data_IF_523007923637
#
_entry.id   IF_523007923637
#
_cell.length_a   1.000
_cell.length_b   1.000
_cell.length_c   1.000
_cell.angle_alpha   90.00
_cell.angle_beta   90.00
_cell.angle_gamma   90.00
#
_symmetry.space_group_name_H-M   'P 1'
#
loop_
_entity.id
_entity.type
_entity.pdbx_description
1 polymer ?
#
# COMPACT_ATOMS: atom_id res chain seq x y z
N UNK A 1 -49.03 -25.31 -32.10
CA UNK A 1 -50.21 -26.11 -31.63
C UNK A 1 -49.76 -27.41 -30.84
N UNK A 2 -49.81 -27.42 -29.39
CA UNK A 2 -49.44 -28.14 -28.72
C UNK A 2 -50.60 -29.29 -28.18
N UNK A 3 -50.32 -30.74 -28.40
CA UNK A 3 -51.35 -31.53 -28.03
C UNK A 3 -50.17 -32.55 -26.90
N UNK A 4 -49.86 -32.75 -25.85
CA UNK A 4 -49.54 -33.52 -25.04
C UNK A 4 -50.47 -34.36 -24.25
N UNK A 5 -50.85 -35.49 -24.79
CA UNK A 5 -51.46 -36.61 -23.93
C UNK A 5 -50.46 -37.45 -23.44
N UNK A 6 -50.48 -37.68 -22.32
CA UNK A 6 -49.74 -38.75 -21.34
C UNK A 6 -50.89 -40.12 -21.67
N UNK A 7 -50.03 -41.24 -21.14
CA UNK A 7 -50.40 -42.29 -20.54
C UNK A 7 -49.52 -43.16 -19.88
N UNK A 8 -49.35 -43.28 -18.52
CA UNK A 8 -48.81 -44.80 -17.68
C UNK A 8 -49.49 -45.69 -18.27
N UNK A 9 -48.63 -46.80 -18.48
CA UNK A 9 -48.91 -48.33 -18.05
C UNK A 9 -48.21 -49.06 -18.55
N UNK A 10 -47.62 -50.39 -17.68
CA UNK A 10 -46.64 -51.43 -17.95
C UNK A 10 -45.51 -51.37 -16.93
N UNK A 11 -45.48 -51.84 -16.01
CA UNK A 11 -44.54 -52.62 -15.03
C UNK A 11 -44.08 -53.48 -16.06
N UNK A 12 -42.54 -53.34 -16.27
CA UNK A 12 -41.63 -54.74 -16.77
C UNK A 12 -40.94 -55.73 -15.72
N UNK A 13 -41.22 -56.54 -15.15
CA UNK A 13 -40.50 -57.50 -14.54
C UNK A 13 -39.51 -58.31 -15.85
N UNK A 14 -38.56 -58.35 -16.08
CA UNK A 14 -37.64 -59.27 -16.25
C UNK A 14 -35.79 -59.35 -16.51
N UNK A 15 -34.89 -60.24 -15.63
CA UNK A 15 -33.90 -60.63 -15.69
C UNK A 15 -32.59 -59.98 -15.80
N UNK A 16 -32.05 -60.46 -14.93
CA UNK A 16 -30.49 -60.92 -15.32
C UNK A 16 -29.53 -59.80 -15.87
N UNK A 17 -28.30 -59.76 -14.96
CA UNK A 17 -26.93 -59.63 -15.62
C UNK A 17 -25.84 -59.86 -14.03
N UNK A 18 -25.40 -61.19 -13.88
CA UNK A 18 -24.18 -61.31 -13.37
C UNK A 18 -23.33 -60.42 -14.11
N UNK A 19 -22.48 -59.50 -13.28
CA UNK A 19 -21.06 -58.82 -13.92
C UNK A 19 -20.34 -58.54 -12.45
N UNK A 20 -19.62 -59.49 -12.72
CA UNK A 20 -17.79 -60.12 -12.36
C UNK A 20 -17.46 -58.84 -11.73
N UNK A 21 -16.94 -58.96 -10.27
CA UNK A 21 -16.18 -58.71 -9.36
C UNK A 21 -14.59 -58.91 -9.95
N UNK A 22 -14.65 -57.11 -10.72
CA UNK A 22 -13.11 -56.93 -10.65
C UNK A 22 -12.77 -56.57 -9.48
N UNK A 23 -11.81 -57.33 -8.44
CA UNK A 23 -10.77 -56.38 -7.19
C UNK A 23 -10.35 -55.59 -8.06
N UNK A 24 -10.86 -54.04 -7.63
CA UNK A 24 -9.57 -53.25 -7.43
C UNK A 24 -9.04 -53.18 -5.77
N UNK A 25 -8.14 -53.57 -6.44
CA UNK A 25 -6.88 -53.54 -4.88
C UNK A 25 -7.13 -51.76 -4.82
N UNK A 26 -7.79 -51.43 -3.50
CA UNK A 26 -7.56 -50.44 -2.49
C UNK A 26 -6.25 -49.72 -2.22
N UNK A 27 -5.82 -49.41 -3.42
CA UNK A 27 -4.65 -48.54 -2.58
C UNK A 27 -4.94 -47.46 -1.46
N UNK A 28 -4.21 -47.65 -0.35
CA UNK A 28 -4.44 -46.75 0.70
C UNK A 28 -3.95 -45.78 0.28
N UNK A 29 -4.96 -44.62 0.02
CA UNK A 29 -5.17 -43.07 -0.18
C UNK A 29 -4.07 -42.57 1.24
N UNK A 30 -2.80 -41.91 1.03
CA UNK A 30 -2.02 -41.30 1.93
C UNK A 30 -2.87 -39.80 2.01
N UNK A 31 -3.55 -40.11 3.34
CA UNK A 31 -3.78 -39.00 4.28
C UNK A 31 -3.01 -37.67 4.05
N UNK A 32 -3.39 -36.62 2.52
CA UNK A 32 -2.46 -35.58 2.38
C UNK A 32 -1.61 -35.20 3.92
N UNK A 33 -0.78 -35.43 3.93
CA UNK A 33 0.24 -34.31 5.50
C UNK A 33 -0.36 -32.79 5.73
N UNK A 34 -0.36 -32.03 7.04
CA UNK A 34 -0.79 -31.50 6.95
C UNK A 34 0.21 -29.85 6.45
N UNK A 35 -0.19 -29.40 5.44
CA UNK A 35 0.80 -28.54 4.77
C UNK A 35 0.92 -27.64 5.68
N UNK A 36 2.33 -27.07 6.56
CA UNK A 36 2.28 -26.62 7.41
C UNK A 36 2.66 -25.34 6.85
N UNK A 37 1.68 -24.38 6.97
CA UNK A 37 1.54 -22.77 6.90
C UNK A 37 2.36 -22.27 7.13
N UNK A 38 3.43 -21.52 6.50
CA UNK A 38 4.41 -21.16 7.46
C UNK A 38 3.77 -20.00 7.75
N UNK A 39 4.51 -19.95 9.65
CA UNK A 39 3.95 -19.76 10.64
C UNK A 39 4.08 -17.83 9.96
N UNK A 40 3.10 -17.48 9.76
CA UNK A 40 3.34 -15.80 9.73
C UNK A 40 4.04 -15.03 10.18
N UNK A 41 5.15 -14.58 9.98
CA UNK A 41 6.02 -13.80 10.50
C UNK A 41 5.44 -12.34 11.31
N UNK A 42 5.16 -12.01 12.44
CA UNK A 42 4.59 -11.07 13.11
C UNK A 42 4.58 -9.70 11.90
N UNK A 43 4.12 -9.61 11.21
CA UNK A 43 3.54 -8.22 10.34
C UNK A 43 4.76 -7.06 11.05
N UNK A 44 5.85 -7.35 10.82
CA UNK A 44 7.26 -5.87 11.18
C UNK A 44 6.38 -4.61 10.67
N UNK A 45 6.16 -3.45 11.75
CA UNK A 45 5.08 -2.74 11.32
C UNK A 45 5.95 -0.70 11.87
N UNK A 46 6.26 -0.04 11.43
CA UNK A 46 7.42 1.08 11.73
C UNK A 46 6.17 2.39 11.50
N UNK A 47 6.41 3.01 12.86
CA UNK A 47 5.47 4.23 13.13
C UNK A 47 6.28 5.34 12.55
N UNK A 48 5.69 5.89 11.14
CA UNK A 48 6.60 7.22 10.53
C UNK A 48 5.79 8.49 11.33
N UNK A 49 7.24 9.54 10.98
CA UNK A 49 5.73 11.06 11.14
C UNK A 49 5.88 11.44 9.34
N UNK A 50 4.41 12.12 9.07
CA UNK A 50 4.15 11.93 7.68
C UNK A 50 3.59 13.30 7.90
N UNK A 51 3.99 14.90 7.05
CA UNK A 51 4.23 15.90 6.82
C UNK A 51 3.61 16.33 5.40
N UNK A 52 2.71 16.41 5.47
CA UNK A 52 2.22 17.82 4.26
C UNK A 52 2.65 19.16 4.35
N UNK A 53 3.17 19.91 3.24
CA UNK A 53 4.09 20.72 3.15
C UNK A 53 3.55 21.67 1.74
N UNK A 54 2.64 22.98 1.96
CA UNK A 54 2.72 23.66 0.78
C UNK A 54 3.49 24.20 0.61
N UNK A 55 4.46 24.87 -0.73
CA UNK A 55 5.91 25.22 -0.41
C UNK A 55 5.46 26.37 -1.81
N UNK A 56 6.00 27.72 -2.00
CA UNK A 56 5.54 28.46 -2.77
C UNK A 56 6.85 29.38 -3.03
N UNK A 57 6.55 30.27 -4.12
CA UNK A 57 7.87 31.51 -4.24
C UNK A 57 6.92 32.90 -4.13
N UNK A 58 7.64 33.13 -2.94
CA UNK A 58 6.94 34.59 -2.05
C UNK A 58 7.86 35.37 -1.31
N UNK A 59 7.21 36.47 -0.31
CA UNK A 59 7.92 36.88 0.77
C UNK A 59 7.31 36.43 2.26
N UNK A 60 6.53 35.71 2.04
CA UNK A 60 6.10 35.13 3.42
C UNK A 60 7.47 34.13 4.02
N UNK A 61 7.42 33.62 5.69
CA UNK A 61 8.04 32.91 6.49
C UNK A 61 7.29 31.44 6.45
N UNK A 62 8.74 30.74 6.56
CA UNK A 62 7.96 29.21 6.97
C UNK A 62 6.79 29.08 8.19
N UNK A 63 6.19 28.08 8.32
CA UNK A 63 5.11 27.53 9.09
C UNK A 63 5.96 27.73 10.55
N UNK A 64 5.89 28.10 11.38
CA UNK A 64 6.74 28.10 13.09
C UNK A 64 6.58 26.23 13.26
N UNK A 65 5.24 25.92 12.89
CA UNK A 65 4.90 24.95 13.09
C UNK A 65 6.16 23.31 12.39
N UNK A 66 6.45 23.96 11.45
CA UNK A 66 7.43 22.85 10.70
C UNK A 66 9.02 23.14 11.51
N UNK A 67 9.24 22.15 12.04
CA UNK A 67 10.42 21.54 12.64
C UNK A 67 11.48 22.11 11.92
N UNK A 68 12.74 22.86 12.60
CA UNK A 68 13.95 23.10 11.83
C UNK A 68 14.86 22.21 10.75
N UNK A 69 14.82 20.98 11.05
CA UNK A 69 15.28 19.79 10.42
C UNK A 69 14.22 19.85 9.26
N UNK A 70 12.97 19.84 9.40
CA UNK A 70 12.50 19.65 7.67
C UNK A 70 12.69 20.88 7.35
N UNK A 71 12.07 21.95 7.80
CA UNK A 71 12.54 23.40 7.11
C UNK A 71 13.64 23.19 6.31
N UNK A 72 15.22 23.03 6.87
CA UNK A 72 16.35 22.50 5.92
C UNK A 72 16.71 22.17 5.30
N UNK A 73 15.62 21.23 4.87
CA UNK A 73 15.56 20.01 3.97
C UNK A 73 14.87 20.17 2.73
N UNK A 74 13.84 20.67 3.11
CA UNK A 74 12.79 21.53 2.38
C UNK A 74 13.23 22.65 1.38
N UNK A 75 14.32 23.76 2.24
CA UNK A 75 15.20 24.74 1.74
C UNK A 75 16.16 24.27 0.64
N UNK A 76 17.06 22.74 1.22
CA UNK A 76 17.62 22.81 0.16
C UNK A 76 17.07 21.71 -0.68
N UNK A 77 16.08 21.28 -1.02
CA UNK A 77 15.36 20.56 -2.03
C UNK A 77 15.07 21.03 -2.68
N UNK A 78 14.20 22.37 -2.41
CA UNK A 78 13.14 23.04 -3.63
C UNK A 78 13.65 24.35 -3.50
N UNK A 79 13.52 25.24 -3.95
CA UNK A 79 13.79 26.88 -4.85
C UNK A 79 12.57 27.61 -4.21
N UNK A 80 11.79 26.95 -3.40
CA UNK A 80 10.50 27.97 -2.75
C UNK A 80 11.11 28.90 -1.69
N UNK A 81 10.71 30.02 -1.31
CA UNK A 81 10.82 31.04 -0.14
C UNK A 81 9.79 30.96 0.94
N UNK A 82 8.53 30.28 0.48
CA UNK A 82 7.76 29.69 1.49
C UNK A 82 7.14 28.76 1.77
N UNK A 83 7.27 28.35 2.96
CA UNK A 83 6.94 26.93 3.51
C UNK A 83 5.45 27.05 4.77
N UNK A 84 4.21 26.14 4.15
CA UNK A 84 3.03 26.23 5.20
C UNK A 84 2.54 24.87 5.31
N UNK A 85 2.75 24.29 7.10
CA UNK A 85 2.03 23.27 6.82
C UNK A 85 0.70 22.80 6.74
N UNK A 86 0.18 22.05 6.19
CA UNK A 86 -0.85 21.63 6.07
C UNK A 86 -1.57 20.61 6.99
N UNK A 87 -0.95 19.46 7.42
CA UNK A 87 -1.42 18.70 8.08
C UNK A 87 0.03 17.87 8.48
N UNK A 88 0.06 17.00 9.41
CA UNK A 88 1.20 16.20 10.47
C UNK A 88 0.47 15.03 10.92
N UNK A 89 0.56 13.88 10.45
CA UNK A 89 -0.02 12.84 11.08
C UNK A 89 1.45 11.49 11.25
N UNK A 90 0.83 10.70 12.00
CA UNK A 90 1.82 9.52 12.63
C UNK A 90 1.14 8.61 11.99
N UNK A 91 1.61 7.73 10.68
CA UNK A 91 1.54 6.16 9.90
C UNK A 91 2.09 5.42 10.36
N UNK A 92 1.28 4.17 11.05
CA UNK A 92 1.51 3.06 11.26
C UNK A 92 1.53 2.11 9.72
N UNK A 93 3.19 2.12 9.44
CA UNK A 93 3.56 1.29 8.49
C UNK A 93 3.99 -0.49 8.17
N UNK A 94 2.98 -1.40 8.51
CA UNK A 94 3.28 -2.51 8.32
C UNK A 94 4.10 -2.85 6.87
N UNK A 95 4.92 -4.01 6.71
CA UNK A 95 5.88 -4.70 5.87
C UNK A 95 4.77 -5.14 4.61
N UNK A 96 4.99 -4.55 3.37
CA UNK A 96 4.75 -4.84 2.05
C UNK A 96 3.24 -4.66 1.95
N UNK A 97 2.74 -3.78 2.81
CA UNK A 97 1.22 -3.34 2.88
C UNK A 97 1.24 -1.68 2.61
N UNK A 98 0.38 -1.08 1.51
CA UNK A 98 0.58 0.28 1.43
C UNK A 98 -0.52 0.72 2.05
N UNK A 99 -0.06 1.73 2.68
CA UNK A 99 -1.28 2.36 3.89
C UNK A 99 -1.35 3.80 3.00
N UNK A 100 -2.90 4.14 3.07
CA UNK A 100 -3.41 5.32 1.94
C UNK A 100 -3.19 6.42 3.35
N UNK A 101 -2.45 7.30 2.70
CA UNK A 101 -2.73 9.02 4.08
C UNK A 101 -3.51 9.96 3.23
N UNK A 102 -4.35 10.26 3.67
CA UNK A 102 -5.39 11.66 3.47
C UNK A 102 -4.40 12.63 3.45
N UNK A 103 -4.25 13.33 2.38
CA UNK A 103 -3.98 14.90 2.61
C UNK A 103 -4.92 15.83 2.37
N UNK A 104 -4.51 17.16 2.66
CA UNK A 104 -5.42 18.17 2.64
C UNK A 104 -5.86 18.50 0.80
N UNK A 105 -4.80 17.99 0.33
CA UNK A 105 -4.82 18.22 -1.07
C UNK A 105 -4.03 16.66 -1.77
N UNK A 106 -5.23 16.18 -2.14
CA UNK A 106 -4.83 14.71 -2.84
C UNK A 106 -4.71 13.87 -1.95
N UNK A 107 -4.08 12.55 -2.50
CA UNK A 107 -4.15 11.32 -1.62
C UNK A 107 -2.56 10.87 -1.87
N UNK A 108 -1.61 10.30 -1.20
CA UNK A 108 -0.34 9.59 -1.20
C UNK A 108 -0.80 8.09 -0.34
N UNK A 109 -0.27 7.40 -0.85
CA UNK A 109 0.33 5.80 -0.47
C UNK A 109 1.81 5.84 -0.01
N UNK A 110 2.09 5.22 1.26
CA UNK A 110 3.32 5.09 1.71
C UNK A 110 3.48 3.63 1.97
N UNK A 111 4.47 2.60 1.21
CA UNK A 111 4.66 1.49 1.65
C UNK A 111 5.95 1.06 2.01
N UNK A 112 5.81 0.35 3.40
CA UNK A 112 7.41 -0.46 3.97
C UNK A 112 7.55 -1.40 3.04
N UNK A 113 8.57 -0.92 2.35
CA UNK A 113 9.21 -2.20 1.66
C UNK A 113 9.63 -3.57 2.82
N UNK A 114 10.79 -2.86 3.52
CA UNK A 114 12.00 -3.83 4.36
C UNK A 114 12.59 -3.03 5.52
N UNK A 115 12.31 -3.23 6.92
CA UNK A 115 13.06 -2.73 7.32
C UNK A 115 14.78 -2.91 7.24
N UNK A 116 15.61 -2.29 7.09
CA UNK A 116 17.17 -2.83 6.93
C UNK A 116 17.80 -2.59 8.13
N UNK A 117 17.25 -2.15 9.57
CA UNK A 117 18.49 -2.30 10.72
C UNK A 117 17.47 -1.49 11.57
N UNK A 118 17.77 -1.60 12.70
CA UNK A 118 16.87 -0.52 13.82
C UNK A 118 16.66 0.66 13.64
N UNK A 119 17.66 1.54 12.50
CA UNK A 119 17.48 3.13 12.39
C UNK A 119 16.92 3.37 11.03
N UNK A 120 16.64 2.15 9.93
CA UNK A 120 16.83 2.79 8.55
C UNK A 120 15.52 2.00 8.21
N UNK A 121 14.55 2.18 7.62
CA UNK A 121 13.66 1.88 6.70
C UNK A 121 13.84 2.30 5.06
N UNK A 122 13.46 1.00 4.54
CA UNK A 122 13.27 1.16 2.79
C UNK A 122 11.07 1.53 2.60
N UNK A 123 11.58 2.86 2.03
CA UNK A 123 10.19 3.02 2.19
C UNK A 123 9.59 3.23 0.27
N UNK A 124 8.66 2.79 -0.44
CA UNK A 124 8.17 3.24 -1.15
C UNK A 124 7.04 4.65 -1.19
N UNK A 125 7.05 5.66 -1.88
CA UNK A 125 5.87 6.94 -1.01
C UNK A 125 5.56 7.20 -3.10
N UNK A 126 4.14 6.96 -2.94
CA UNK A 126 3.56 7.28 -4.39
C UNK A 126 2.66 8.83 -3.65
N UNK A 127 2.96 9.36 -3.80
CA UNK A 127 2.12 10.70 -3.89
C UNK A 127 1.37 11.76 -5.16
N UNK A 128 0.36 11.04 -4.99
CA UNK A 128 -1.10 11.78 -5.89
C UNK A 128 -1.58 13.05 -5.81
N UNK A 129 -1.22 14.15 -6.03
CA UNK A 129 -1.89 15.23 -5.73
C UNK A 129 -2.62 15.67 -6.81
N UNK A 130 -4.04 16.52 -6.77
CA UNK A 130 -5.07 16.72 -7.92
C UNK A 130 -4.20 17.59 -9.08
N UNK A 131 -2.58 18.11 -8.68
CA UNK A 131 -2.57 18.97 -10.00
C UNK A 131 -0.71 17.79 -10.34
N UNK A 132 -0.73 16.80 -10.04
CA UNK A 132 0.34 15.78 -10.51
C UNK A 132 0.42 14.60 -9.84
N UNK A 133 1.52 13.64 -10.71
CA UNK A 133 1.36 12.31 -9.59
C UNK A 133 3.34 12.61 -9.46
N UNK A 134 3.83 11.52 -8.61
CA UNK A 134 5.68 11.43 -8.25
C UNK A 134 5.28 10.33 -7.37
N UNK A 135 6.40 9.21 -7.59
CA UNK A 135 6.90 8.15 -7.26
C UNK A 135 8.42 7.85 -6.99
N UNK A 136 8.36 7.74 -5.77
CA UNK A 136 9.46 7.64 -5.38
C UNK A 136 9.99 6.30 -3.86
N UNK A 137 10.80 5.58 -4.38
CA UNK A 137 11.64 4.11 -3.14
C UNK A 137 12.78 5.00 -2.79
N UNK A 138 13.18 4.88 -1.57
CA UNK A 138 14.57 5.46 -0.90
C UNK A 138 14.74 4.86 0.71
N UNK A 139 15.77 4.84 1.24
CA UNK A 139 15.50 4.57 2.46
C UNK A 139 15.62 6.00 3.41
N UNK A 140 15.16 5.75 4.62
CA UNK A 140 14.72 6.60 5.97
C UNK A 140 15.73 6.43 6.58
N UNK A 141 16.33 7.60 7.29
CA UNK A 141 17.00 7.31 8.48
C UNK A 141 16.57 7.75 9.45
N UNK A 142 16.72 7.20 11.17
CA UNK A 142 15.72 8.08 11.82
C UNK A 142 16.48 8.83 12.04
N UNK A 143 16.12 10.87 11.98
CA UNK A 143 15.78 11.78 11.74
C UNK A 143 16.29 12.62 10.74
N UNK A 144 16.27 11.40 9.96
CA UNK A 144 16.01 11.98 8.15
C UNK A 144 14.43 12.50 7.41
N UNK A 145 14.49 12.94 6.12
CA UNK A 145 13.02 13.22 5.97
C UNK A 145 13.37 12.74 3.92
N UNK A 146 12.16 12.14 3.97
CA UNK A 146 12.13 11.95 2.73
C UNK A 146 11.25 12.82 1.66
N UNK A 147 11.66 13.85 0.76
CA UNK A 147 10.57 14.88 0.25
C UNK A 147 10.47 14.38 -1.06
N UNK A 148 9.26 13.82 -1.36
CA UNK A 148 8.17 13.71 -2.86
C UNK A 148 8.15 15.18 -2.87
N UNK A 149 7.31 15.43 -4.11
CA UNK A 149 6.65 16.20 -4.37
C UNK A 149 6.34 16.73 -6.07
N UNK A 150 4.93 16.53 -5.80
CA UNK A 150 4.14 16.52 -7.45
C UNK A 150 4.15 17.72 -8.10
N UNK A 151 5.09 17.98 -9.13
CA UNK A 151 5.24 19.06 -9.89
C UNK A 151 6.27 20.21 -8.75
N UNK A 152 7.64 20.07 -9.52
CA UNK A 152 8.75 20.67 -9.05
C UNK A 152 8.72 21.94 -10.08
N UNK A 153 8.37 22.76 -10.44
CA UNK A 153 8.57 23.96 -10.78
C UNK A 153 9.31 25.57 -10.82
N UNK A 154 10.54 25.70 -11.17
CA UNK A 154 11.87 27.41 -10.76
C UNK A 154 10.43 28.00 -11.34
N UNK A 155 9.17 28.29 -11.81
CA UNK A 155 8.35 29.37 -12.13
C UNK A 155 8.42 30.33 -10.80
N UNK A 156 8.03 31.93 -11.15
CA UNK A 156 8.07 32.58 -9.96
C UNK A 156 6.93 32.44 -9.41
N UNK A 157 5.71 31.73 -9.81
CA UNK A 157 4.01 31.43 -9.61
C UNK A 157 4.28 30.02 -9.31
N UNK A 158 4.92 29.33 -8.94
CA UNK A 158 5.35 27.93 -8.72
C UNK A 158 4.98 27.35 -7.68
N UNK A 159 3.72 26.39 -7.69
CA UNK A 159 3.61 25.92 -6.18
C UNK A 159 3.90 24.42 -5.91
N UNK A 160 4.85 24.19 -5.06
CA UNK A 160 4.74 22.64 -5.04
C UNK A 160 4.03 22.49 -3.90
N UNK A 161 3.26 20.90 -4.03
CA UNK A 161 2.62 20.06 -2.78
C UNK A 161 3.61 19.58 -2.76
N UNK A 162 4.02 18.90 -1.50
CA UNK A 162 5.44 18.73 -0.53
C UNK A 162 4.65 17.24 -0.15
N UNK A 163 4.94 16.07 -0.07
CA UNK A 163 5.38 15.14 1.04
C UNK A 163 6.57 14.77 1.53
N UNK A 164 6.26 14.89 3.15
CA UNK A 164 7.59 15.06 3.49
C UNK A 164 7.22 13.66 4.80
N UNK A 165 8.21 12.13 4.63
CA UNK A 165 8.12 11.76 5.65
C UNK A 165 9.51 11.20 6.61
N UNK A 166 9.19 11.39 7.71
CA UNK A 166 10.62 11.27 8.50
C UNK A 166 10.24 10.69 9.82
N UNK A 167 11.30 10.77 10.50
CA UNK A 167 11.17 9.64 12.15
C UNK A 167 10.81 8.47 11.88
N UNK A 168 10.96 7.34 11.53
CA UNK A 168 10.16 6.34 11.57
C UNK A 168 10.86 5.32 12.80
N UNK A 169 10.15 4.49 13.33
CA UNK A 169 10.58 3.67 14.95
C UNK A 169 9.59 2.62 15.17
#
# INVERSE_FOLDING_TARGET
MSRTTGKLFGAITFAILAVSSLAIADKPEELPKPRRVPAQQPAIAVTCDVFEVWATHGKGAADPAINKVLLKRLENSLKQTEFKLQSSTKAALPAKKAESIKLAKGTATITLIETVNKSQVRLTVDFNAAKGNSKQTTLVSAGDYVIVSANQSNAPNAEAHVLAVGSCK
#
